data_IF_679294463113
#
_entry.id   IF_679294463113
#
_cell.length_a   1.000
_cell.length_b   1.000
_cell.length_c   1.000
_cell.angle_alpha   90.00
_cell.angle_beta   90.00
_cell.angle_gamma   90.00
#
_symmetry.space_group_name_H-M   'P 1'
#
loop_
_entity.id
_entity.type
_entity.pdbx_description
1 polymer ?
#
# COMPACT_ATOMS: atom_id res chain seq x y z
N UNK A 1 -82.28 -13.08 37.15
CA UNK A 1 -81.35 -12.29 37.31
C UNK A 1 -80.28 -12.82 36.23
N UNK A 2 -80.29 -12.00 35.37
CA UNK A 2 -79.25 -11.61 34.20
C UNK A 2 -77.36 -11.66 34.95
N UNK A 3 -76.54 -11.77 34.06
CA UNK A 3 -75.61 -11.01 33.71
C UNK A 3 -74.68 -10.46 34.96
N UNK A 4 -73.50 -11.79 35.19
CA UNK A 4 -72.13 -11.49 35.63
C UNK A 4 -71.40 -12.09 35.38
N UNK A 5 -70.44 -12.36 34.55
CA UNK A 5 -69.39 -11.54 34.82
C UNK A 5 -68.07 -11.77 33.99
N UNK A 6 -68.21 -11.83 32.57
CA UNK A 6 -67.09 -11.68 31.07
C UNK A 6 -66.34 -10.53 31.26
N UNK A 7 -65.64 -10.21 31.79
CA UNK A 7 -64.38 -8.96 31.52
C UNK A 7 -63.11 -9.83 32.13
N UNK A 8 -62.15 -9.97 31.14
CA UNK A 8 -61.28 -9.21 30.56
C UNK A 8 -60.84 -9.80 29.29
N UNK A 9 -61.10 -9.76 28.31
CA UNK A 9 -59.95 -9.78 26.77
C UNK A 9 -59.63 -8.19 26.32
N UNK A 10 -59.18 -7.50 27.49
CA UNK A 10 -58.25 -6.38 26.61
C UNK A 10 -57.55 -6.73 25.00
N UNK A 11 -58.47 -6.51 24.37
CA UNK A 11 -57.77 -6.22 22.86
C UNK A 11 -57.00 -5.03 22.85
N UNK A 12 -55.29 -5.68 22.70
CA UNK A 12 -54.28 -4.79 22.29
C UNK A 12 -54.57 -4.59 20.33
N UNK A 13 -55.87 -3.74 20.56
CA UNK A 13 -55.42 -2.90 18.65
C UNK A 13 -54.53 -1.56 19.05
N UNK A 14 -53.33 -1.93 19.26
CA UNK A 14 -52.44 -1.37 18.55
C UNK A 14 -52.76 -0.76 17.28
N UNK A 15 -53.22 0.69 17.60
CA UNK A 15 -54.12 1.59 16.04
C UNK A 15 -52.79 2.12 15.27
N UNK A 16 -52.34 1.04 14.88
CA UNK A 16 -50.45 1.90 14.18
C UNK A 16 -51.36 2.52 12.83
N UNK A 17 -51.58 3.73 12.77
CA UNK A 17 -52.02 4.29 11.24
C UNK A 17 -51.03 5.01 10.38
N UNK A 18 -50.02 3.50 10.54
CA UNK A 18 -48.89 3.65 9.43
C UNK A 18 -49.44 3.34 8.56
N UNK A 19 -49.90 3.45 7.34
CA UNK A 19 -49.67 2.78 6.00
C UNK A 19 -48.46 2.14 5.30
N UNK A 20 -48.25 1.39 4.58
CA UNK A 20 -47.22 0.90 4.10
C UNK A 20 -46.49 1.50 3.61
N UNK A 21 -47.07 2.65 2.70
CA UNK A 21 -46.58 3.41 1.99
C UNK A 21 -45.33 3.99 2.40
N UNK A 22 -46.04 4.70 3.73
CA UNK A 22 -45.54 5.75 4.87
C UNK A 22 -43.66 4.51 5.26
N UNK A 23 -43.73 3.08 5.41
CA UNK A 23 -42.93 2.43 5.73
C UNK A 23 -41.70 2.70 4.82
N UNK A 24 -42.06 2.10 3.14
CA UNK A 24 -41.55 2.20 2.03
C UNK A 24 -40.66 3.52 1.90
N UNK A 25 -41.18 4.68 2.39
CA UNK A 25 -40.44 5.86 2.06
C UNK A 25 -39.34 6.10 3.26
N UNK A 26 -39.84 5.66 4.18
CA UNK A 26 -38.77 5.68 5.49
C UNK A 26 -37.60 4.75 5.26
N UNK A 27 -37.67 3.78 4.48
CA UNK A 27 -36.87 2.80 4.06
C UNK A 27 -35.64 3.52 2.75
N UNK A 28 -36.45 3.57 1.81
CA UNK A 28 -35.81 4.69 0.57
C UNK A 28 -34.85 5.83 0.88
N UNK A 29 -35.47 6.69 2.16
CA UNK A 29 -34.86 7.62 2.79
C UNK A 29 -33.66 7.48 3.78
N UNK A 30 -33.86 6.06 4.51
CA UNK A 30 -32.35 5.54 4.91
C UNK A 30 -31.51 4.98 3.67
N UNK A 31 -31.85 3.91 2.99
CA UNK A 31 -30.69 3.73 1.84
C UNK A 31 -30.39 4.95 1.04
N UNK A 32 -31.02 6.10 0.70
CA UNK A 32 -30.56 7.34 -0.25
C UNK A 32 -29.38 7.56 1.42
N UNK A 33 -29.77 7.82 2.54
CA UNK A 33 -28.66 8.28 3.43
C UNK A 33 -27.58 7.61 3.43
N UNK A 34 -27.61 6.43 3.55
CA UNK A 34 -26.33 5.29 3.72
C UNK A 34 -25.54 5.21 2.56
N UNK A 35 -26.36 5.35 1.11
CA UNK A 35 -25.73 5.47 -0.16
C UNK A 35 -24.36 6.70 0.10
N UNK A 36 -25.11 7.78 0.28
CA UNK A 36 -24.64 9.69 0.06
C UNK A 36 -23.05 9.15 1.07
N UNK A 37 -23.71 8.07 2.39
CA UNK A 37 -22.29 8.03 3.50
C UNK A 37 -20.83 7.45 2.86
N UNK A 38 -21.50 6.00 2.27
CA UNK A 38 -20.49 5.16 1.65
C UNK A 38 -20.02 5.99 0.55
N UNK A 39 -20.62 6.43 0.08
CA UNK A 39 -19.93 7.13 -1.68
C UNK A 39 -19.01 8.24 -1.02
N UNK A 40 -19.25 8.79 -0.29
CA UNK A 40 -18.39 9.83 0.34
C UNK A 40 -16.92 8.93 0.98
N UNK A 41 -17.11 7.88 1.72
CA UNK A 41 -16.21 7.35 2.43
C UNK A 41 -15.02 6.20 1.21
N UNK A 42 -15.66 6.17 0.01
CA UNK A 42 -15.11 6.09 -1.36
C UNK A 42 -14.18 6.31 -1.82
N UNK A 43 -14.80 7.53 -1.56
CA UNK A 43 -14.45 9.03 -2.33
C UNK A 43 -13.62 9.33 -1.90
N UNK A 44 -13.36 9.50 -0.34
CA UNK A 44 -12.02 9.90 0.07
C UNK A 44 -11.16 8.67 0.42
N UNK A 45 -11.61 7.51 0.75
CA UNK A 45 -10.99 6.49 0.21
C UNK A 45 -9.83 6.17 -0.97
N UNK A 46 -10.51 6.58 -2.09
CA UNK A 46 -10.18 6.42 -3.30
C UNK A 46 -8.74 7.68 -3.63
N UNK A 47 -9.14 8.94 -3.01
CA UNK A 47 -8.22 10.10 -3.35
C UNK A 47 -6.85 9.69 -2.63
N UNK A 48 -6.78 9.02 -1.37
CA UNK A 48 -5.98 9.27 -0.61
C UNK A 48 -5.36 7.62 -0.85
N UNK A 49 -5.90 6.63 -1.60
CA UNK A 49 -5.27 5.55 -2.47
C UNK A 49 -4.70 5.91 -3.80
N UNK A 50 -5.15 6.67 -4.13
CA UNK A 50 -4.16 7.10 -5.56
C UNK A 50 -3.28 8.21 -4.93
N UNK A 51 -3.07 8.90 -3.92
CA UNK A 51 -1.95 10.04 -3.19
C UNK A 51 -1.22 8.87 -2.39
N UNK A 52 -2.02 7.84 -2.32
CA UNK A 52 -0.36 6.59 -1.98
C UNK A 52 0.25 5.94 -2.91
N UNK A 53 -0.69 5.91 -4.09
CA UNK A 53 -0.10 5.35 -5.17
C UNK A 53 1.26 6.02 -5.88
N UNK A 54 0.46 7.11 -5.78
CA UNK A 54 1.85 7.96 -6.57
C UNK A 54 3.03 8.57 -6.05
N UNK A 55 2.61 8.58 -4.74
CA UNK A 55 4.09 8.68 -3.33
C UNK A 55 4.62 7.17 -3.99
N UNK A 56 4.16 6.39 -3.95
CA UNK A 56 4.65 4.65 -3.90
C UNK A 56 5.70 5.14 -5.19
N UNK A 57 4.98 5.28 -6.25
CA UNK A 57 6.09 4.92 -7.67
C UNK A 57 7.03 6.67 -7.39
N UNK A 58 6.44 7.50 -7.26
CA UNK A 58 8.23 8.31 -7.00
C UNK A 58 9.37 7.67 -6.27
N UNK A 59 8.90 7.21 -5.13
CA UNK A 59 9.43 6.30 -4.56
C UNK A 59 10.33 4.94 -4.71
N UNK A 60 9.53 4.23 -5.44
CA UNK A 60 10.33 3.33 -5.90
C UNK A 60 11.42 3.87 -7.07
N UNK A 61 11.18 5.06 -7.93
CA UNK A 61 11.51 5.60 -9.19
C UNK A 61 12.83 6.45 -8.38
N UNK A 62 12.95 6.60 -7.40
CA UNK A 62 13.64 7.37 -6.43
C UNK A 62 14.95 5.82 -6.09
N UNK A 63 14.66 5.00 -5.05
CA UNK A 63 15.20 3.82 -4.85
C UNK A 63 15.90 3.27 -6.13
N UNK A 64 15.47 2.88 -7.34
CA UNK A 64 15.74 2.11 -8.69
C UNK A 64 17.14 3.67 -9.31
N UNK A 65 16.84 4.86 -9.16
CA UNK A 65 18.13 5.67 -9.49
C UNK A 65 19.40 6.01 -8.66
N UNK A 66 18.83 5.70 -7.21
CA UNK A 66 20.08 5.60 -6.30
C UNK A 66 20.52 4.58 -6.11
N UNK A 67 19.83 2.84 -6.55
CA UNK A 67 20.32 2.01 -6.88
C UNK A 67 21.27 1.77 -7.85
N UNK A 68 21.13 2.79 -9.16
CA UNK A 68 21.49 2.60 -10.54
C UNK A 68 22.69 3.59 -10.25
N UNK A 69 22.33 4.69 -9.64
CA UNK A 69 24.17 5.49 -9.15
C UNK A 69 24.75 4.72 -8.26
N UNK A 70 24.52 4.28 -7.37
CA UNK A 70 25.74 3.03 -6.34
C UNK A 70 26.08 2.05 -7.69
N UNK A 71 24.97 1.60 -8.14
CA UNK A 71 25.84 0.33 -9.03
C UNK A 71 27.30 1.29 -9.84
N UNK A 72 26.71 2.03 -10.58
CA UNK A 72 27.71 3.15 -10.99
C UNK A 72 28.93 3.66 -10.35
N UNK A 73 29.00 4.04 -9.27
CA UNK A 73 29.57 4.11 -8.10
C UNK A 73 30.86 2.92 -7.93
N UNK A 74 30.43 1.93 -7.79
CA UNK A 74 31.05 0.37 -7.52
C UNK A 74 31.14 -0.58 -8.72
N UNK A 75 30.84 0.38 -9.91
CA UNK A 75 31.21 -0.21 -11.18
C UNK A 75 33.14 0.21 -10.82
N UNK A 76 33.67 -1.11 -10.99
CA UNK A 76 35.22 -0.56 -11.57
C UNK A 76 36.08 -0.18 -12.74
N UNK A 77 35.01 0.35 -13.44
CA UNK A 77 35.43 1.13 -14.24
C UNK A 77 35.47 2.57 -14.11
N UNK A 78 34.83 3.23 -13.02
CA UNK A 78 34.75 4.17 -12.83
C UNK A 78 35.94 4.00 -11.68
N UNK A 79 36.25 3.32 -11.46
CA UNK A 79 37.97 3.33 -10.17
C UNK A 79 38.53 3.17 -11.40
N UNK A 80 38.63 2.97 -12.44
CA UNK A 80 39.69 2.36 -13.35
C UNK A 80 39.95 3.59 -14.08
N UNK A 81 38.61 4.55 -14.65
CA UNK A 81 38.82 6.08 -15.10
C UNK A 81 39.61 6.48 -13.95
N UNK A 82 39.30 6.76 -12.57
CA UNK A 82 39.98 7.09 -12.06
C UNK A 82 41.44 7.14 -11.70
N UNK A 83 41.53 5.96 -11.61
CA UNK A 83 43.20 5.33 -11.65
C UNK A 83 43.84 6.02 -13.16
N UNK A 84 43.06 5.86 -14.23
CA UNK A 84 44.04 6.38 -15.37
C UNK A 84 43.79 7.98 -15.39
N UNK A 85 43.41 8.65 -14.59
CA UNK A 85 43.60 9.96 -14.17
C UNK A 85 44.55 10.08 -13.53
N UNK A 86 44.47 9.24 -12.63
CA UNK A 86 45.94 9.76 -11.22
C UNK A 86 47.44 8.80 -11.92
N UNK A 87 46.85 8.51 -12.98
CA UNK A 87 48.06 8.33 -13.78
C UNK A 87 48.65 7.33 -13.38
N UNK A 88 47.77 6.13 -12.92
CA UNK A 88 47.95 5.09 -12.66
C UNK A 88 47.88 3.75 -14.27
N UNK A 89 48.54 3.62 -14.53
CA UNK A 89 48.41 2.20 -15.62
C UNK A 89 48.55 0.64 -15.44
N UNK A 90 47.16 0.35 -16.51
CA UNK A 90 46.81 -0.90 -16.14
C UNK A 90 48.04 -2.45 -16.41
N UNK A 91 48.19 -2.91 -15.16
CA UNK A 91 49.34 -3.85 -15.52
C UNK A 91 49.21 -5.05 -16.55
N UNK A 92 50.38 -4.94 -17.34
CA UNK A 92 50.67 -6.11 -18.83
C UNK A 92 50.28 -7.16 -17.74
N UNK A 93 50.82 -7.65 -16.61
CA UNK A 93 50.73 -8.74 -15.93
C UNK A 93 50.75 -8.95 -14.45
N UNK A 94 49.73 -9.80 -14.38
CA UNK A 94 49.14 -9.69 -12.95
C UNK A 94 49.87 -10.98 -12.26
N UNK A 95 50.90 -10.47 -11.65
CA UNK A 95 51.94 -11.57 -10.80
C UNK A 95 51.17 -12.22 -9.74
N UNK A 96 50.60 -13.56 -10.07
CA UNK A 96 50.10 -14.70 -8.65
C UNK A 96 50.79 -14.89 -7.88
N UNK A 97 50.95 -13.91 -6.68
CA UNK A 97 52.00 -14.57 -5.59
C UNK A 97 51.82 -15.76 -4.89
N UNK A 98 50.35 -16.44 -5.44
CA UNK A 98 49.81 -17.67 -4.68
C UNK A 98 50.74 -18.70 -5.26
N UNK A 99 51.49 -18.89 -5.80
CA UNK A 99 52.27 -20.06 -6.44
C UNK A 99 54.25 -19.70 -6.83
N UNK A 100 54.33 -19.47 -5.45
CA UNK A 100 55.84 -19.73 -5.63
C UNK A 100 56.71 -19.48 -4.28
N UNK A 101 56.08 -19.91 -3.12
CA UNK A 101 56.85 -19.88 -1.76
C UNK A 101 57.79 -20.90 -1.50
N UNK A 102 57.62 -22.28 -2.83
CA UNK A 102 58.42 -23.52 -2.68
C UNK A 102 59.76 -23.90 -3.13
N UNK A 103 60.32 -22.64 -4.02
CA UNK A 103 61.55 -22.44 -5.12
C UNK A 103 62.65 -21.78 -4.44
N UNK A 104 62.39 -20.63 -3.73
CA UNK A 104 63.25 -19.36 -3.94
C UNK A 104 64.17 -19.29 -2.56
N UNK A 105 64.33 -20.06 -1.56
CA UNK A 105 65.22 -20.47 -0.27
C UNK A 105 66.27 -21.42 -0.62
N UNK A 106 66.12 -22.15 -1.51
CA UNK A 106 67.61 -22.60 -1.77
C UNK A 106 68.49 -22.20 -2.91
N UNK A 107 69.12 -21.10 -3.24
CA UNK A 107 70.14 -20.66 -4.47
C UNK A 107 70.91 -19.64 -4.04
#
# INVERSE_FOLDING_TARGET
MLKLRNNHRENNKITSRFSINHFLIIILAFLVGAQVILSNKVATKGQLLSQLEDQAVVLEEENQKLLSANVDDLSLNQLSKYAQQLGFVEPEEVINLSTSSQGLAMR
#
